data_IF_489319824307
#
_entry.id   IF_489319824307
#
_cell.length_a   1.000
_cell.length_b   1.000
_cell.length_c   1.000
_cell.angle_alpha   90.00
_cell.angle_beta   90.00
_cell.angle_gamma   90.00
#
_symmetry.space_group_name_H-M   'P 1'
#
loop_
_entity.id
_entity.type
_entity.pdbx_description
1 polymer ?
#
# COMPACT_ATOMS: atom_id res chain seq x y z
N UNK A 1 28.40 21.01 -20.38
CA UNK A 1 27.62 20.07 -19.44
C UNK A 1 28.34 19.75 -18.58
N UNK A 2 28.15 20.38 -17.50
CA UNK A 2 28.88 20.04 -15.77
C UNK A 2 28.46 19.62 -14.84
N UNK A 3 28.77 18.35 -15.01
CA UNK A 3 27.77 17.05 -14.21
C UNK A 3 28.18 17.77 -12.59
N UNK A 4 27.18 18.32 -11.49
CA UNK A 4 27.18 18.74 -10.53
C UNK A 4 27.60 17.45 -9.37
N UNK A 5 28.25 17.44 -8.61
CA UNK A 5 28.39 16.60 -8.00
C UNK A 5 27.47 16.60 -6.77
N UNK A 6 26.26 15.42 -6.74
CA UNK A 6 25.27 15.62 -5.86
C UNK A 6 25.58 15.37 -4.34
N UNK A 7 26.10 16.37 -3.46
CA UNK A 7 27.00 16.36 -2.54
C UNK A 7 26.56 15.30 -1.46
N UNK A 8 27.08 14.44 -0.76
CA UNK A 8 26.84 13.27 0.31
C UNK A 8 26.15 14.16 1.27
N UNK A 9 25.89 15.12 1.83
CA UNK A 9 25.16 15.90 2.68
C UNK A 9 23.90 15.63 2.30
N UNK A 10 23.19 15.74 1.29
CA UNK A 10 21.89 16.16 0.58
C UNK A 10 21.32 15.07 1.27
N UNK A 11 21.30 13.60 0.68
CA UNK A 11 21.41 12.63 0.94
C UNK A 11 20.94 12.07 2.60
N UNK A 12 22.00 12.27 3.24
CA UNK A 12 22.03 12.10 4.32
C UNK A 12 21.16 13.28 5.18
N UNK A 13 21.03 14.47 4.74
CA UNK A 13 19.90 15.21 4.95
C UNK A 13 18.29 14.66 4.96
N UNK A 14 18.47 14.07 3.52
CA UNK A 14 17.01 13.25 2.88
C UNK A 14 16.64 12.33 3.86
N UNK A 15 17.82 11.22 4.50
CA UNK A 15 17.69 9.80 4.88
C UNK A 15 16.85 10.69 6.91
N UNK A 16 18.05 11.70 7.15
CA UNK A 16 17.55 12.07 8.50
C UNK A 16 16.38 12.54 8.41
N UNK A 17 15.78 13.54 7.64
CA UNK A 17 13.79 13.72 7.26
C UNK A 17 13.37 12.56 7.28
N UNK A 18 13.49 11.86 6.93
CA UNK A 18 12.76 10.80 6.59
C UNK A 18 12.64 9.45 7.86
N UNK A 19 13.55 9.22 8.48
CA UNK A 19 13.74 8.84 9.79
C UNK A 19 12.92 9.93 10.86
N UNK A 20 13.23 11.11 10.27
CA UNK A 20 12.08 12.01 11.71
C UNK A 20 11.09 11.87 11.00
N UNK A 21 10.46 11.66 9.51
CA UNK A 21 9.15 11.08 9.77
C UNK A 21 8.54 9.97 10.10
N UNK A 22 9.25 8.73 10.27
CA UNK A 22 8.87 7.47 10.69
C UNK A 22 8.80 7.31 12.13
N UNK A 23 9.52 8.27 12.89
CA UNK A 23 8.97 8.60 14.73
C UNK A 23 8.01 8.99 15.00
N UNK A 24 7.42 9.88 14.15
CA UNK A 24 5.63 9.92 13.59
C UNK A 24 4.28 8.49 14.17
N UNK A 25 3.71 8.91 15.03
CA UNK A 25 2.42 7.88 15.02
C UNK A 25 2.33 7.09 13.60
N UNK A 26 2.06 8.24 12.48
CA UNK A 26 1.51 7.87 11.55
C UNK A 26 2.59 7.19 10.53
N UNK A 27 3.62 8.01 10.63
CA UNK A 27 4.98 7.47 9.82
C UNK A 27 5.46 6.20 10.30
N UNK A 28 4.78 5.78 11.68
CA UNK A 28 5.60 4.69 12.40
C UNK A 28 4.22 3.51 11.61
N UNK A 29 3.05 3.88 11.97
CA UNK A 29 2.43 2.93 10.67
C UNK A 29 2.00 2.81 9.56
N UNK A 30 2.73 3.81 8.76
CA UNK A 30 3.21 3.32 7.43
C UNK A 30 4.20 2.58 7.46
N UNK A 31 5.56 2.41 8.26
CA UNK A 31 6.18 1.91 8.38
C UNK A 31 5.97 0.50 8.43
N UNK A 32 5.27 0.18 9.24
CA UNK A 32 4.71 -1.15 9.37
C UNK A 32 3.56 -1.43 8.54
N UNK A 33 3.24 -0.72 8.07
CA UNK A 33 2.05 -1.05 6.92
C UNK A 33 2.52 -2.16 5.58
N UNK A 34 3.94 -1.93 5.12
CA UNK A 34 4.56 -2.45 4.75
C UNK A 34 4.87 -4.05 4.96
N UNK A 35 4.52 -5.03 6.23
CA UNK A 35 4.58 -5.82 6.57
C UNK A 35 2.95 -6.38 7.07
N UNK A 36 2.04 -5.01 6.75
CA UNK A 36 1.01 -5.97 6.65
C UNK A 36 0.88 -6.98 5.60
N UNK A 37 0.93 -6.69 4.41
CA UNK A 37 0.76 -8.31 3.71
C UNK A 37 1.50 -9.24 4.34
N UNK A 38 2.43 -9.64 5.04
CA UNK A 38 2.98 -10.29 5.71
C UNK A 38 2.00 -11.14 6.55
N UNK A 39 1.97 -9.98 7.49
CA UNK A 39 0.68 -10.19 8.51
C UNK A 39 -0.48 -10.67 8.58
N UNK A 40 -0.99 -10.96 7.21
CA UNK A 40 -1.99 -11.29 6.64
C UNK A 40 -1.75 -12.74 6.09
N UNK A 41 -0.51 -13.12 5.82
CA UNK A 41 -0.25 -14.61 5.76
C UNK A 41 -0.09 -15.15 7.31
N UNK A 42 0.14 -14.61 8.16
CA UNK A 42 0.09 -15.47 9.53
C UNK A 42 -1.09 -15.13 10.54
N UNK A 43 -1.87 -14.08 10.14
CA UNK A 43 -3.61 -13.89 10.42
C UNK A 43 -4.50 -14.65 9.65
N UNK A 44 -4.28 -15.14 8.53
CA UNK A 44 -5.14 -15.63 7.82
C UNK A 44 -6.54 -14.64 7.71
N UNK A 45 -6.12 -13.68 8.00
CA UNK A 45 -7.09 -12.16 8.10
C UNK A 45 -8.26 -12.27 7.01
N UNK A 46 -7.47 -12.27 5.55
CA UNK A 46 -7.89 -11.93 4.39
C UNK A 46 -7.72 -13.53 3.50
N UNK A 47 -8.25 -14.05 3.27
CA UNK A 47 -8.11 -15.60 2.49
C UNK A 47 -7.57 -15.92 1.48
N UNK A 48 -6.14 -16.34 1.09
CA UNK A 48 -5.15 -16.10 0.40
C UNK A 48 -4.59 -17.66 0.41
N UNK A 49 -5.83 -18.37 0.68
CA UNK A 49 -5.05 -19.60 0.51
C UNK A 49 -4.99 -20.81 -1.68
N UNK A 50 -4.03 -21.38 -1.22
CA UNK A 50 -3.92 -22.51 -2.53
C UNK A 50 -5.23 -23.01 -2.86
N UNK A 51 -5.46 -23.32 -4.01
CA UNK A 51 -6.51 -24.27 -4.38
C UNK A 51 -6.24 -25.12 -4.14
N UNK A 52 -7.71 -26.20 -3.89
CA UNK A 52 -7.45 -27.42 -2.87
C UNK A 52 -7.10 -27.15 -1.54
N UNK A 53 -6.71 -26.17 -0.84
CA UNK A 53 -7.12 -26.13 0.51
C UNK A 53 -8.28 -25.09 0.94
N UNK A 54 -8.53 -25.40 2.31
CA UNK A 54 -9.40 -24.80 3.10
C UNK A 54 -9.82 -23.41 2.18
N UNK A 55 -10.83 -22.91 2.02
CA UNK A 55 -11.19 -21.28 1.38
C UNK A 55 -10.27 -20.66 0.30
N UNK A 56 -9.40 -21.80 -0.88
CA UNK A 56 -8.24 -21.81 -1.44
C UNK A 56 -8.52 -21.73 -2.46
N UNK A 57 -8.24 -20.21 -3.24
CA UNK A 57 -8.76 -19.94 -5.07
C UNK A 57 -7.89 -19.72 -5.92
N UNK A 58 -6.72 -19.85 -5.46
CA UNK A 58 -5.43 -19.31 -5.92
C UNK A 58 -5.03 -20.95 -5.97
N UNK A 59 -4.82 -21.12 -7.97
CA UNK A 59 -4.04 -22.35 -8.20
C UNK A 59 -2.57 -22.15 -8.99
N UNK A 60 -2.59 -20.84 -9.92
CA UNK A 60 -1.33 -20.63 -9.98
C UNK A 60 -0.40 -19.50 -9.26
N UNK A 61 -1.30 -18.58 -9.09
CA UNK A 61 -0.55 -17.28 -8.12
C UNK A 61 -0.32 -18.02 -6.59
N UNK A 62 1.04 -18.23 -6.43
CA UNK A 62 0.88 -18.73 -4.89
C UNK A 62 0.81 -17.72 -4.09
N UNK A 63 0.58 -18.03 -2.87
CA UNK A 63 -0.30 -16.65 -1.63
C UNK A 63 1.30 -16.27 -1.28
N UNK A 64 2.51 -16.69 -1.82
CA UNK A 64 3.97 -16.29 -0.90
C UNK A 64 4.28 -14.99 -2.31
N UNK A 65 3.86 -15.30 -3.27
CA UNK A 65 4.08 -14.68 -4.69
C UNK A 65 3.28 -13.21 -4.56
N UNK A 66 2.05 -13.40 -4.39
CA UNK A 66 0.88 -12.01 -4.24
C UNK A 66 1.40 -11.45 -2.84
N UNK A 67 2.02 -11.73 -1.98
CA UNK A 67 2.40 -11.41 -0.86
C UNK A 67 3.22 -10.30 -1.28
N UNK A 68 4.68 -11.16 -1.40
CA UNK A 68 5.54 -10.65 -2.00
C UNK A 68 5.44 -9.01 -2.86
N UNK A 69 4.56 -9.37 -3.94
CA UNK A 69 4.30 -8.30 -4.45
C UNK A 69 3.16 -7.32 -4.16
N UNK A 70 2.41 -7.46 -3.04
CA UNK A 70 1.84 -6.25 -2.33
C UNK A 70 3.05 -5.47 -1.46
N UNK A 71 4.01 -6.09 -0.56
CA UNK A 71 5.00 -5.73 -0.05
C UNK A 71 5.69 -4.94 -0.73
N UNK A 72 6.43 -5.31 -2.35
CA UNK A 72 7.11 -4.40 -3.01
C UNK A 72 6.53 -3.36 -3.28
N UNK A 73 4.84 -3.28 -4.39
CA UNK A 73 4.35 -2.09 -4.14
C UNK A 73 4.29 -1.26 -3.16
N UNK A 74 4.10 -1.73 -2.30
CA UNK A 74 3.55 -0.91 -0.67
C UNK A 74 4.60 -0.01 -0.47
N UNK A 75 6.35 -0.86 -0.56
CA UNK A 75 7.38 0.24 -0.38
C UNK A 75 7.74 0.65 -1.16
N UNK A 76 7.11 0.63 -3.06
CA UNK A 76 7.27 1.45 -3.78
C UNK A 76 6.12 2.42 -3.71
N UNK A 77 5.36 3.09 -2.89
CA UNK A 77 4.50 3.73 -2.81
C UNK A 77 4.66 4.57 -1.82
N UNK A 78 5.45 4.32 -0.31
CA UNK A 78 5.95 4.87 0.35
C UNK A 78 7.03 5.92 -0.03
N UNK A 79 8.35 5.45 -0.79
CA UNK A 79 9.21 6.32 -1.09
C UNK A 79 8.47 7.56 -2.36
N UNK A 80 7.75 7.10 -3.37
CA UNK A 80 7.30 7.72 -4.16
C UNK A 80 5.99 9.07 -3.53
N UNK A 81 5.46 8.69 -2.42
CA UNK A 81 4.66 9.30 -1.47
C UNK A 81 5.19 10.62 -0.68
N UNK A 82 6.68 9.70 -0.41
CA UNK A 82 7.55 10.87 0.30
C UNK A 82 7.72 11.64 -0.30
N UNK A 83 8.94 11.22 -1.11
CA UNK A 83 9.30 12.25 -2.24
C UNK A 83 8.59 13.69 -2.60
N UNK A 84 7.23 13.41 -3.06
CA UNK A 84 6.42 14.61 -3.10
C UNK A 84 6.17 15.45 -2.24
N UNK A 85 7.13 15.04 -1.17
CA UNK A 85 6.97 16.23 -0.09
C UNK A 85 6.77 17.88 -0.26
N UNK A 86 7.86 17.71 -0.69
CA UNK A 86 8.48 19.24 -1.16
C UNK A 86 7.34 20.39 -1.71
N UNK A 87 6.55 19.63 -3.02
CA UNK A 87 5.57 20.23 -3.34
C UNK A 87 4.37 20.61 -2.84
N UNK A 88 4.21 19.78 -1.49
CA UNK A 88 3.07 20.10 -0.53
C UNK A 88 3.37 21.12 0.86
N UNK A 89 4.89 21.15 0.75
CA UNK A 89 4.61 22.33 2.31
C UNK A 89 3.80 23.48 1.86
N UNK A 90 2.64 23.46 2.87
CA UNK A 90 1.71 24.98 2.85
C UNK A 90 0.73 24.85 3.22
N UNK A 91 -0.53 25.98 3.98
CA UNK A 91 -1.56 25.56 4.18
C UNK A 91 -2.68 25.01 3.28
N UNK A 92 -2.54 25.36 2.31
CA UNK A 92 -3.48 25.24 0.85
C UNK A 92 -3.01 22.95 0.78
N UNK A 93 -1.61 23.25 0.60
CA UNK A 93 -1.49 22.00 0.78
C UNK A 93 -1.79 20.43 1.44
N UNK A 94 -2.01 21.59 2.72
CA UNK A 94 -2.65 20.34 3.85
C UNK A 94 -3.97 20.21 3.79
N UNK A 95 -5.41 20.59 3.52
CA UNK A 95 -6.45 20.37 2.90
C UNK A 95 -6.38 19.38 1.35
N UNK A 96 -5.42 19.59 0.49
CA UNK A 96 -5.20 18.64 -0.62
C UNK A 96 -4.88 17.02 0.33
N UNK A 97 -3.71 17.14 1.04
CA UNK A 97 -3.30 15.90 1.14
C UNK A 97 -4.38 15.47 2.39
N UNK A 98 -5.45 16.12 3.18
CA UNK A 98 -6.27 15.11 3.94
C UNK A 98 -7.26 14.75 2.93
N UNK A 99 -7.65 15.59 1.76
CA UNK A 99 -8.24 14.74 1.18
C UNK A 99 -8.22 13.43 0.28
N UNK A 100 -6.45 13.35 -0.07
CA UNK A 100 -5.90 12.65 -0.72
C UNK A 100 -5.72 11.24 -0.13
N UNK A 101 -5.35 11.46 1.23
CA UNK A 101 -5.32 10.54 2.50
C UNK A 101 -6.75 9.95 2.59
N UNK A 102 -8.19 10.51 2.44
CA UNK A 102 -9.34 9.97 2.75
C UNK A 102 -9.87 8.62 1.38
N UNK A 103 -9.72 10.08 0.32
CA UNK A 103 -9.63 9.42 -0.60
C UNK A 103 -8.74 8.19 -1.03
N UNK A 104 -7.53 7.84 -0.80
CA UNK A 104 -7.04 6.78 -0.69
C UNK A 104 -7.08 5.30 0.78
N UNK A 105 -7.34 6.24 1.34
CA UNK A 105 -8.55 5.19 2.20
C UNK A 105 -9.56 4.79 2.41
N UNK A 106 -10.63 5.28 1.48
CA UNK A 106 -11.69 4.48 0.73
C UNK A 106 -11.50 3.69 0.00
N UNK A 107 -10.64 4.30 -1.09
CA UNK A 107 -10.00 3.41 -2.30
C UNK A 107 -9.70 2.20 -1.58
N UNK A 108 -8.85 2.25 -0.91
CA UNK A 108 -8.40 0.93 -0.21
C UNK A 108 -9.98 0.18 0.18
N UNK A 109 -10.34 0.57 1.52
CA UNK A 109 -11.63 -0.32 1.60
C UNK A 109 -12.93 -0.73 0.80
N UNK A 110 -13.01 0.01 -0.60
CA UNK A 110 -13.17 -0.56 -1.87
C UNK A 110 -12.63 -1.80 -2.15
N UNK A 111 -11.61 -1.40 -2.54
CA UNK A 111 -10.84 -2.71 -3.17
C UNK A 111 -10.55 -3.82 -1.82
N UNK A 112 -10.75 -3.68 -1.55
CA UNK A 112 -11.13 -4.73 0.10
C UNK A 112 -12.45 -5.69 -0.12
N UNK A 113 -13.60 -4.76 0.04
CA UNK A 113 -14.91 -5.08 -0.61
C UNK A 113 -14.79 -5.93 -1.84
N UNK A 114 -14.06 -5.27 -3.26
CA UNK A 114 -14.12 -6.03 -4.46
C UNK A 114 -13.56 -7.31 -4.29
N UNK A 115 -12.12 -7.38 -3.80
CA UNK A 115 -11.48 -8.42 -3.04
C UNK A 115 -12.83 -10.05 -2.51
N UNK A 116 -13.21 -9.36 -1.72
CA UNK A 116 -14.14 -10.17 -0.93
C UNK A 116 -15.29 -10.60 -1.95
N UNK A 117 -16.08 -9.88 -2.43
CA UNK A 117 -16.78 -9.90 -3.85
C UNK A 117 -16.59 -11.09 -4.86
N UNK A 118 -14.96 -10.31 -5.78
CA UNK A 118 -14.64 -11.25 -6.57
C UNK A 118 -13.93 -12.59 -5.96
N UNK A 119 -13.73 -13.25 -4.41
CA UNK A 119 -13.17 -13.96 -4.00
C UNK A 119 -14.50 -15.11 -3.58
N UNK A 120 -15.56 -14.62 -2.86
CA UNK A 120 -16.67 -15.13 -3.06
C UNK A 120 -17.30 -16.05 -4.30
N UNK A 121 -16.99 -15.31 -5.27
CA UNK A 121 -17.77 -15.62 -7.02
C UNK A 121 -17.19 -16.48 -7.24
N UNK A 122 -15.71 -16.41 -7.23
CA UNK A 122 -15.15 -17.30 -7.85
C UNK A 122 -14.96 -18.39 -7.18
N UNK A 123 -15.17 -18.79 -5.49
CA UNK A 123 -15.16 -19.95 -4.93
C UNK A 123 -17.03 -20.08 -5.20
N UNK A 124 -18.19 -19.50 -5.40
CA UNK A 124 -19.17 -20.56 -5.67
C UNK A 124 -19.26 -21.06 -7.15
N UNK A 125 -18.62 -20.41 -8.09
CA UNK A 125 -18.87 -20.31 -9.62
C UNK A 125 -17.44 -21.28 -10.34
N UNK A 126 -16.14 -21.08 -10.18
CA UNK A 126 -15.13 -22.20 -10.46
C UNK A 126 -15.47 -22.72 -10.35
N UNK A 127 -15.60 -23.86 -9.58
CA UNK A 127 -16.72 -25.27 -9.15
C UNK A 127 -17.88 -26.08 -10.28
N UNK A 128 -18.97 -25.37 -10.36
CA UNK A 128 -20.26 -25.60 -10.80
C UNK A 128 -20.44 -25.30 -11.50
N UNK A 129 -20.40 -23.82 -12.31
CA UNK A 129 -20.68 -23.51 -13.79
C UNK A 129 -20.03 -23.67 -15.11
N UNK A 130 -18.13 -23.62 -14.38
CA UNK A 130 -17.44 -23.75 -15.23
C UNK A 130 -16.85 -24.29 -15.78
N UNK A 131 -16.52 -25.21 -14.34
CA UNK A 131 -15.77 -26.78 -14.32
C UNK A 131 -14.16 -26.52 -14.76
N UNK A 132 -13.76 -25.49 -14.04
CA UNK A 132 -12.47 -25.65 -14.42
C UNK A 132 -11.49 -26.23 -13.30
N UNK A 133 -10.57 -27.30 -14.53
CA UNK A 133 -10.09 -28.08 -13.82
C UNK A 133 -8.66 -27.83 -13.08
N UNK A 134 -8.18 -28.20 -12.04
CA UNK A 134 -6.33 -27.73 -12.08
C UNK A 134 -5.54 -27.52 -13.00
N UNK A 135 -4.95 -26.48 -13.19
CA UNK A 135 -4.14 -26.05 -14.32
C UNK A 135 -4.69 -25.31 -15.35
N UNK A 136 -6.00 -24.93 -15.41
CA UNK A 136 -6.33 -24.17 -16.55
C UNK A 136 -6.04 -22.79 -16.39
N UNK A 137 -5.57 -22.32 -17.48
CA UNK A 137 -4.91 -21.02 -17.68
C UNK A 137 -5.91 -20.52 -17.69
N UNK A 138 -7.07 -20.26 -17.90
CA UNK A 138 -8.30 -19.30 -17.75
C UNK A 138 -8.19 -18.76 -16.14
N UNK A 139 -8.01 -19.80 -15.85
CA UNK A 139 -8.19 -19.31 -14.08
C UNK A 139 -7.05 -18.24 -13.79
N UNK A 140 -6.06 -17.54 -14.46
CA UNK A 140 -4.67 -16.88 -14.44
C UNK A 140 -5.93 -15.82 -14.33
N UNK A 141 -6.79 -15.47 -15.37
CA UNK A 141 -7.42 -14.51 -15.98
C UNK A 141 -8.13 -13.95 -14.62
N UNK A 142 -8.59 -15.00 -13.57
CA UNK A 142 -9.36 -14.53 -12.68
C UNK A 142 -8.62 -14.55 -11.49
N UNK A 143 -7.33 -14.72 -11.35
CA UNK A 143 -6.88 -14.44 -10.36
C UNK A 143 -6.26 -13.19 -10.31
N UNK A 144 -6.11 -12.67 -11.48
CA UNK A 144 -5.43 -11.29 -11.70
C UNK A 144 -6.41 -10.22 -10.88
N UNK A 145 -7.88 -10.06 -11.31
CA UNK A 145 -8.51 -9.15 -10.57
C UNK A 145 -8.23 -9.52 -8.95
N UNK A 146 -8.22 -10.63 -8.55
CA UNK A 146 -8.04 -11.16 -7.38
C UNK A 146 -6.86 -10.58 -6.46
N UNK A 147 -5.45 -10.36 -7.04
CA UNK A 147 -4.49 -10.26 -6.96
C UNK A 147 -4.27 -8.38 -7.11
N UNK A 148 -4.85 -7.85 -7.97
CA UNK A 148 -4.82 -6.38 -8.20
C UNK A 148 -5.82 -5.59 -7.07
N UNK A 149 -6.58 -6.25 -6.62
CA UNK A 149 -7.75 -5.88 -5.78
C UNK A 149 -7.13 -6.02 -4.40
N UNK A 150 -6.22 -6.49 -3.95
CA UNK A 150 -5.06 -7.15 -3.15
C UNK A 150 -4.32 -6.29 -2.74
N UNK A 151 -3.76 -6.00 -4.00
CA UNK A 151 -2.69 -5.26 -3.56
C UNK A 151 -2.82 -3.88 -3.66
N UNK A 152 -3.87 -3.43 -4.84
CA UNK A 152 -4.51 -2.33 -4.32
C UNK A 152 -4.79 -1.84 -2.95
N UNK A 153 -5.63 -3.10 -2.51
CA UNK A 153 -5.84 -2.32 -0.85
C UNK A 153 -4.82 -2.39 0.23
N UNK A 154 -3.67 -3.10 0.09
CA UNK A 154 -2.91 -2.71 0.66
C UNK A 154 -1.21 -1.69 0.85
N UNK A 155 -1.45 -1.25 -0.78
CA UNK A 155 -0.94 -0.19 -1.13
C UNK A 155 -1.44 1.11 -0.93
N UNK A 156 -2.88 1.04 -1.54
CA UNK A 156 -3.44 2.55 -0.47
C UNK A 156 -3.78 2.93 0.59
N UNK A 157 -3.74 1.41 1.02
CA UNK A 157 -4.32 1.99 2.64
C UNK A 157 -2.91 2.35 3.06
N UNK A 158 -1.96 2.12 2.72
CA UNK A 158 -0.17 2.47 3.18
C UNK A 158 -0.35 3.87 2.73
N UNK A 159 -0.21 4.04 1.45
CA UNK A 159 -0.28 5.70 1.01
C UNK A 159 -1.57 6.45 1.90
N UNK A 160 -2.28 6.24 2.06
CA UNK A 160 -3.64 6.61 3.49
C UNK A 160 -2.21 7.31 4.61
N UNK A 161 -1.65 6.10 5.66
CA UNK A 161 -0.99 6.35 6.45
C UNK A 161 -0.11 7.41 6.24
N UNK A 162 0.90 7.21 4.63
CA UNK A 162 2.18 8.19 4.61
C UNK A 162 1.54 9.30 4.62
N UNK A 163 0.25 9.44 4.05
CA UNK A 163 -0.28 11.50 3.92
C UNK A 163 -0.82 11.56 5.13
N UNK A 164 -1.22 11.02 5.93
CA UNK A 164 -1.43 11.31 7.28
C UNK A 164 -0.04 11.47 8.27
N UNK A 165 0.91 10.93 7.84
CA UNK A 165 1.89 11.28 8.79
C UNK A 165 2.72 12.38 8.19
N UNK A 166 2.68 12.81 6.73
CA UNK A 166 3.57 13.59 6.19
C UNK A 166 2.85 15.06 6.59
N UNK A 167 1.31 15.06 6.82
CA UNK A 167 0.68 16.54 7.35
C UNK A 167 0.91 16.99 8.97
N UNK A 168 0.95 15.14 9.76
CA UNK A 168 1.93 15.11 11.11
C UNK A 168 3.29 15.96 11.28
N UNK A 169 4.25 15.20 10.28
CA UNK A 169 5.30 15.63 10.49
C UNK A 169 5.38 17.45 9.73
N UNK A 170 5.04 17.85 8.41
CA UNK A 170 4.83 19.01 8.42
C UNK A 170 3.86 19.81 9.45
N UNK A 171 3.12 19.84 10.25
CA UNK A 171 2.47 20.47 11.09
C UNK A 171 4.05 20.65 12.45
N UNK A 172 4.38 19.69 12.32
CA UNK A 172 5.78 19.42 13.53
C UNK A 172 6.94 20.68 13.35
N UNK A 173 6.72 20.50 11.99
CA UNK A 173 7.95 21.40 11.33
C UNK A 173 7.89 22.94 11.28
N UNK A 174 6.37 23.06 11.15
CA UNK A 174 5.86 24.44 11.54
C UNK A 174 6.03 25.06 12.51
N UNK A 175 5.49 24.06 13.91
CA UNK A 175 5.76 24.44 14.93
C UNK A 175 6.74 24.53 15.50
N UNK A 176 8.07 24.47 15.27
CA UNK A 176 9.22 24.41 15.14
C UNK A 176 9.93 25.40 14.79
N UNK A 177 9.27 26.07 13.52
CA UNK A 177 10.05 27.03 13.00
C UNK A 177 9.49 28.34 13.48
N UNK A 178 8.45 28.87 14.64
CA UNK A 178 7.42 29.65 14.91
C UNK A 178 7.23 30.59 14.15
N UNK A 179 5.73 31.02 14.71
CA UNK A 179 4.94 32.03 13.94
C UNK A 179 6.14 32.96 13.87
N UNK A 180 6.31 33.46 12.69
CA UNK A 180 6.76 35.20 11.67
C UNK A 180 6.02 35.72 12.42
N UNK A 181 6.16 36.68 13.25
CA UNK A 181 4.93 37.58 13.56
C UNK A 181 5.80 38.87 12.54
#
# INVERSE_FOLDING_TARGET
MKEDPAAPDGYLEELREFLGFLKNLWGLLAGLSVFFPLSNILTGAIPLHAYGSDDGVFDQLSPDLITTLATVVTLFVILVTFSSRTTLAGVRGRRILLRRAWMSFGVSLLSLLAYLVIHQTYREYAWEPWGWGSGDPRKLIAELPLLITYVLFFSMLTRAFVLLGLLEFLRSKERRAGPSG
#
